data_IF_904671966250
#
_entry.id   IF_904671966250
#
_cell.length_a   1.000
_cell.length_b   1.000
_cell.length_c   1.000
_cell.angle_alpha   90.00
_cell.angle_beta   90.00
_cell.angle_gamma   90.00
#
_symmetry.space_group_name_H-M   'P 1'
#
loop_
_entity.id
_entity.type
_entity.pdbx_description
1 polymer ?
#
# COMPACT_ATOMS: atom_id res chain seq x y z
N UNK A 1 -16.00 26.20 -9.20
CA UNK A 1 -15.79 25.04 -9.88
C UNK A 1 -16.57 23.78 -10.23
N UNK A 2 -17.23 23.32 -11.11
CA UNK A 2 -17.51 22.02 -10.82
C UNK A 2 -16.68 21.14 -11.29
N UNK A 3 -16.33 20.00 -10.63
CA UNK A 3 -15.14 18.98 -10.70
C UNK A 3 -15.05 18.39 -12.22
N UNK A 4 -13.95 18.52 -12.94
CA UNK A 4 -13.66 18.22 -14.46
C UNK A 4 -13.78 16.63 -14.53
N UNK A 5 -15.21 15.83 -15.44
CA UNK A 5 -14.77 14.68 -15.26
C UNK A 5 -13.86 13.64 -15.09
N UNK A 6 -12.62 13.85 -15.45
CA UNK A 6 -11.47 13.22 -15.50
C UNK A 6 -11.21 13.26 -13.02
N UNK A 7 -11.75 14.27 -12.42
CA UNK A 7 -11.15 14.07 -11.08
C UNK A 7 -12.05 12.89 -10.88
N UNK A 8 -13.39 13.47 -10.89
CA UNK A 8 -14.60 12.70 -10.52
C UNK A 8 -14.38 11.15 -10.43
N UNK A 9 -13.67 10.62 -11.55
CA UNK A 9 -13.88 9.54 -12.22
C UNK A 9 -12.07 8.94 -10.92
N UNK A 10 -11.23 9.77 -11.27
CA UNK A 10 -9.66 9.71 -10.07
C UNK A 10 -10.31 9.57 -8.74
N UNK A 11 -11.33 9.77 -8.22
CA UNK A 11 -11.59 9.81 -6.88
C UNK A 11 -12.16 8.92 -6.66
N UNK A 12 -13.14 7.97 -8.11
CA UNK A 12 -14.00 6.57 -7.70
C UNK A 12 -12.76 6.31 -7.71
N UNK A 13 -12.12 5.40 -8.65
CA UNK A 13 -11.22 4.55 -8.49
C UNK A 13 -10.18 4.63 -7.26
N UNK A 14 -9.57 5.90 -6.36
CA UNK A 14 -9.24 5.94 -5.59
C UNK A 14 -10.09 5.00 -4.22
N UNK A 15 -11.23 5.85 -4.56
CA UNK A 15 -12.07 5.37 -2.93
C UNK A 15 -12.20 3.65 -3.08
N UNK A 16 -12.71 3.34 -4.19
CA UNK A 16 -13.30 2.23 -4.22
C UNK A 16 -11.99 1.19 -4.65
N UNK A 17 -11.12 1.59 -5.31
CA UNK A 17 -9.93 0.66 -5.11
C UNK A 17 -9.22 0.58 -3.66
N UNK A 18 -8.76 1.90 -2.91
CA UNK A 18 -8.67 1.90 -1.38
C UNK A 18 -9.43 0.64 -0.65
N UNK A 19 -10.65 1.12 -0.69
CA UNK A 19 -12.04 0.38 0.34
C UNK A 19 -11.69 -1.00 0.18
N UNK A 20 -11.78 -1.49 -1.18
CA UNK A 20 -11.89 -3.00 -2.02
C UNK A 20 -10.48 -3.82 -1.49
N UNK A 21 -9.45 -2.78 -1.90
CA UNK A 21 -8.60 -3.49 -1.78
C UNK A 21 -7.85 -3.65 -0.08
N UNK A 22 -8.27 -2.41 0.72
CA UNK A 22 -8.01 -2.84 2.47
C UNK A 22 -9.00 -4.27 2.84
N UNK A 23 -10.51 -3.96 2.89
CA UNK A 23 -11.09 -5.34 2.76
C UNK A 23 -10.60 -6.67 2.44
N UNK A 24 -9.96 -6.69 1.17
CA UNK A 24 -9.81 -7.90 0.80
C UNK A 24 -8.20 -8.83 1.14
N UNK A 25 -7.62 -7.69 1.33
CA UNK A 25 -6.05 -7.96 1.82
C UNK A 25 -6.33 -8.13 3.91
N UNK A 26 -7.39 -7.41 4.43
CA UNK A 26 -7.32 -7.81 5.35
C UNK A 26 -8.17 -9.08 5.69
N UNK A 27 -8.95 -9.25 5.04
CA UNK A 27 -9.37 -10.67 4.79
C UNK A 27 -8.20 -11.81 4.52
N UNK A 28 -7.25 -11.52 3.76
CA UNK A 28 -6.45 -12.36 3.60
C UNK A 28 -5.38 -12.40 4.53
N UNK A 29 -5.34 -11.42 5.64
CA UNK A 29 -4.33 -11.17 6.34
C UNK A 29 -4.62 -12.16 7.66
N UNK A 30 -6.00 -12.17 7.66
CA UNK A 30 -7.30 -12.53 8.79
C UNK A 30 -6.84 -14.17 8.79
N UNK A 31 -7.41 -14.66 7.28
CA UNK A 31 -6.91 -16.07 6.53
C UNK A 31 -5.57 -16.55 7.51
N UNK A 32 -4.65 -16.03 6.46
CA UNK A 32 -3.22 -16.52 6.74
C UNK A 32 -2.94 -16.22 8.57
N UNK A 33 -3.12 -15.20 9.03
CA UNK A 33 -2.81 -15.08 10.90
C UNK A 33 -3.02 -16.76 10.91
N UNK A 34 -4.33 -17.29 10.69
CA UNK A 34 -5.30 -18.30 11.38
C UNK A 34 -4.39 -19.74 10.91
N UNK A 35 -3.94 -19.67 9.83
CA UNK A 35 -3.68 -20.55 9.11
C UNK A 35 -1.81 -21.40 8.89
N UNK A 36 -1.16 -20.22 9.07
CA UNK A 36 0.49 -20.25 8.88
C UNK A 36 0.87 -19.33 10.39
N UNK A 37 0.14 -19.07 11.17
CA UNK A 37 0.89 -18.07 11.99
C UNK A 37 0.84 -16.39 11.98
N UNK A 38 0.42 -15.91 13.15
CA UNK A 38 0.89 -14.27 12.83
C UNK A 38 2.67 -14.00 12.02
N UNK A 39 3.36 -15.05 12.60
CA UNK A 39 4.82 -14.63 12.56
C UNK A 39 4.83 -14.87 11.19
N UNK A 40 3.82 -16.10 9.89
CA UNK A 40 4.80 -16.20 8.51
C UNK A 40 3.76 -15.20 8.01
N UNK A 41 3.49 -14.69 8.45
CA UNK A 41 2.20 -13.48 7.25
C UNK A 41 3.13 -12.28 7.27
N UNK A 42 3.41 -11.40 7.86
CA UNK A 42 4.56 -10.33 7.56
C UNK A 42 6.19 -10.92 8.25
N UNK A 43 6.82 -10.71 6.85
CA UNK A 43 8.67 -10.55 7.51
C UNK A 43 9.13 -11.53 8.72
N UNK A 44 8.84 -12.76 8.26
CA UNK A 44 8.21 -13.67 9.22
C UNK A 44 10.01 -14.41 9.51
N UNK A 45 10.84 -14.07 8.80
CA UNK A 45 12.27 -14.36 8.80
C UNK A 45 13.02 -13.26 10.05
N UNK A 46 12.40 -11.92 9.84
CA UNK A 46 12.64 -10.50 10.73
C UNK A 46 12.87 -10.92 12.11
N UNK A 47 11.55 -11.56 12.29
CA UNK A 47 11.36 -11.85 13.63
C UNK A 47 10.91 -9.91 14.18
N UNK A 48 9.83 -9.80 13.20
CA UNK A 48 9.46 -8.48 13.67
C UNK A 48 9.02 -7.87 14.81
N UNK A 49 9.51 -6.38 15.71
CA UNK A 49 8.88 -6.11 17.12
C UNK A 49 7.32 -6.82 17.32
N UNK A 50 7.05 -7.79 18.49
CA UNK A 50 5.78 -8.25 18.31
C UNK A 50 4.60 -7.16 18.34
N UNK A 51 4.89 -5.72 18.36
CA UNK A 51 3.72 -4.67 18.64
C UNK A 51 3.69 -4.19 17.46
N UNK A 52 4.29 -4.14 16.62
CA UNK A 52 3.90 -3.56 15.26
C UNK A 52 2.47 -4.44 14.60
N UNK A 53 2.75 -5.77 14.81
CA UNK A 53 1.76 -6.89 14.77
C UNK A 53 0.37 -6.60 15.56
N UNK A 54 0.25 -5.47 16.37
CA UNK A 54 -1.07 -5.23 16.71
C UNK A 54 -1.27 -4.51 16.16
N UNK A 55 -1.33 -3.52 14.90
CA UNK A 55 -1.66 -2.35 14.18
C UNK A 55 -1.20 -3.33 12.70
N UNK A 56 -1.88 -4.27 11.96
CA UNK A 56 -1.42 -5.10 10.53
C UNK A 56 -2.47 -4.46 9.86
N UNK A 57 -3.93 -3.91 9.58
CA UNK A 57 -4.66 -3.53 9.21
C UNK A 57 -4.37 -2.25 8.93
N UNK A 58 -3.19 -1.13 9.77
CA UNK A 58 -2.88 -0.03 9.45
C UNK A 58 -2.13 0.50 8.54
N UNK A 59 -1.21 -0.82 8.58
CA UNK A 59 -0.17 -0.95 7.56
C UNK A 59 -1.14 -1.42 5.91
N UNK A 60 -1.82 -2.48 6.12
CA UNK A 60 -2.27 -2.62 5.03
C UNK A 60 -3.33 -1.66 4.60
N UNK A 61 -4.20 -1.18 4.94
CA UNK A 61 -4.83 0.35 4.49
C UNK A 61 -3.37 1.18 3.87
N UNK A 62 -2.70 1.70 4.33
CA UNK A 62 -1.53 2.29 4.16
C UNK A 62 -0.63 1.85 2.97
N UNK A 63 -0.59 0.89 2.27
CA UNK A 63 -0.21 0.48 1.32
C UNK A 63 -1.49 0.26 0.60
N UNK A 64 -2.18 -0.25 0.82
CA UNK A 64 -3.51 -0.01 -0.39
C UNK A 64 -3.81 1.22 -0.71
N UNK A 65 -3.91 2.25 0.27
CA UNK A 65 -4.09 3.63 0.10
C UNK A 65 -2.99 4.40 -1.17
N UNK A 66 -1.43 3.81 -0.97
CA UNK A 66 -0.45 4.59 -2.09
C UNK A 66 -0.59 3.52 -2.99
N UNK A 67 -1.20 2.69 -3.22
CA UNK A 67 -1.42 1.76 -4.57
C UNK A 67 -2.83 2.58 -5.06
N UNK A 68 -3.63 2.80 -4.47
CA UNK A 68 -5.12 3.07 -4.85
C UNK A 68 -4.46 4.86 -5.81
N UNK A 69 -3.88 5.46 -4.86
CA UNK A 69 -3.65 6.67 -5.10
C UNK A 69 -2.79 6.92 -6.75
N UNK A 70 -1.98 6.21 -6.03
CA UNK A 70 -1.31 5.95 -7.35
C UNK A 70 -1.31 5.57 -8.68
N UNK A 71 -2.81 4.80 -8.76
CA UNK A 71 -3.40 4.14 -9.50
C UNK A 71 -4.51 5.10 -10.34
N UNK A 72 -4.73 6.12 -9.56
CA UNK A 72 -5.89 6.95 -9.55
C UNK A 72 -5.16 8.33 -10.23
N UNK A 73 -3.83 8.46 -9.51
CA UNK A 73 -2.98 9.17 -10.33
C UNK A 73 -2.49 9.13 -11.69
N UNK A 74 -2.05 8.15 -11.68
CA UNK A 74 -1.77 7.77 -13.30
C UNK A 74 -2.69 7.78 -14.65
N UNK A 75 -3.97 7.17 -14.29
CA UNK A 75 -4.78 7.01 -15.11
C UNK A 75 -5.89 8.89 -15.27
N UNK A 76 -5.51 9.22 -14.06
CA UNK A 76 -5.98 10.51 -14.07
C UNK A 76 -5.17 11.71 -15.04
N UNK A 77 -3.83 11.84 -14.59
CA UNK A 77 -2.70 12.56 -15.07
C UNK A 77 -2.03 12.04 -16.25
N UNK A 78 -2.26 10.85 -16.68
CA UNK A 78 -1.45 10.59 -17.77
C UNK A 78 -2.23 10.11 -19.02
N UNK A 79 -3.31 10.20 -20.05
CA UNK A 79 -4.36 9.74 -20.68
C UNK A 79 -3.90 8.09 -21.60
N UNK A 80 -2.50 8.54 -21.94
CA UNK A 80 -1.55 7.67 -22.24
C UNK A 80 -1.29 5.88 -22.02
N UNK A 81 -1.47 6.29 -20.57
CA UNK A 81 -1.76 5.17 -19.74
C UNK A 81 -2.66 4.61 -19.54
N UNK A 82 -3.84 4.84 -19.93
CA UNK A 82 -4.88 4.36 -20.31
C UNK A 82 -5.21 3.37 -21.24
N UNK A 83 -4.30 3.44 -22.32
CA UNK A 83 -3.73 2.20 -23.14
C UNK A 83 -3.02 1.35 -22.57
N UNK A 84 -2.55 1.28 -21.60
CA UNK A 84 -1.49 0.47 -20.98
C UNK A 84 -1.74 -0.73 -20.69
N UNK A 85 -1.05 -2.28 -21.14
CA UNK A 85 -1.65 -3.59 -21.00
C UNK A 85 -1.92 -3.16 -19.17
N UNK A 86 -3.20 -3.94 -18.33
CA UNK A 86 -3.37 -3.63 -17.47
C UNK A 86 -2.29 -4.53 -16.08
N UNK A 87 -1.14 -4.99 -16.71
CA UNK A 87 -0.40 -5.80 -16.11
C UNK A 87 0.64 -5.30 -15.64
N UNK A 88 1.02 -4.50 -16.60
CA UNK A 88 2.21 -3.48 -16.93
C UNK A 88 1.71 -2.01 -16.00
N UNK A 89 0.90 -1.81 -15.88
CA UNK A 89 0.12 -0.67 -15.21
C UNK A 89 0.05 -0.97 -13.41
N UNK A 90 -0.45 -1.96 -13.38
CA UNK A 90 -0.55 -2.69 -11.90
C UNK A 90 0.77 -2.38 -11.56
N UNK A 91 1.66 -3.87 -12.06
CA UNK A 91 3.48 -3.45 -12.01
C UNK A 91 3.87 -2.29 -11.94
N UNK A 92 3.70 -1.35 -12.46
CA UNK A 92 4.51 -0.16 -12.03
C UNK A 92 4.00 0.62 -11.31
N UNK A 93 2.73 0.81 -10.66
CA UNK A 93 2.19 1.29 -9.60
C UNK A 93 2.40 0.20 -8.42
N UNK A 94 2.39 -0.82 -8.31
CA UNK A 94 3.38 -1.70 -7.23
C UNK A 94 4.36 -1.61 -6.79
N UNK A 95 5.41 -1.28 -7.90
CA UNK A 95 6.53 -0.69 -7.77
C UNK A 95 6.83 0.23 -7.10
N UNK A 96 6.14 1.73 -7.48
CA UNK A 96 6.06 2.45 -6.69
C UNK A 96 5.65 2.72 -5.17
N UNK A 97 4.65 1.46 -5.34
CA UNK A 97 3.75 1.46 -3.87
C UNK A 97 4.62 0.92 -2.57
N UNK A 98 5.66 -0.06 -3.10
CA UNK A 98 6.88 -0.57 -2.81
C UNK A 98 7.81 0.78 -2.14
N UNK A 99 8.11 1.39 -3.03
CA UNK A 99 9.06 2.48 -2.55
C UNK A 99 8.36 3.44 -1.46
N UNK A 100 7.41 4.01 -1.98
CA UNK A 100 5.88 5.09 -1.40
C UNK A 100 5.73 4.48 0.29
N UNK A 101 5.48 2.87 0.21
CA UNK A 101 4.53 2.75 1.50
C UNK A 101 6.21 2.18 1.96
N UNK A 102 6.82 1.80 1.28
CA UNK A 102 7.88 1.62 2.57
C UNK A 102 8.63 2.87 3.17
N UNK A 103 8.79 4.10 2.82
CA UNK A 103 8.91 5.17 3.72
C UNK A 103 7.34 5.49 4.13
N UNK A 104 6.71 5.84 4.01
CA UNK A 104 5.66 5.90 4.55
C UNK A 104 5.48 5.29 5.80
N UNK A 105 5.62 3.55 5.36
CA UNK A 105 5.17 2.57 6.51
C UNK A 105 6.42 2.47 7.21
N UNK A 106 7.71 3.30 7.28
CA UNK A 106 8.76 3.52 8.00
C UNK A 106 8.33 4.63 9.28
N UNK A 107 7.58 5.63 8.72
CA UNK A 107 7.57 6.71 9.52
C UNK A 107 6.15 6.57 10.25
N UNK A 108 5.08 5.64 10.08
CA UNK A 108 4.47 5.22 10.83
C UNK A 108 4.65 4.74 11.91
N UNK A 109 5.87 3.31 11.81
CA UNK A 109 6.51 2.31 12.37
C UNK A 109 7.24 3.28 13.77
N UNK A 110 8.26 4.41 13.36
CA UNK A 110 8.96 5.52 14.16
C UNK A 110 7.32 5.76 15.20
N UNK A 111 5.71 6.04 14.57
CA UNK A 111 4.44 6.53 15.42
C UNK A 111 4.79 5.17 16.31
N UNK A 112 4.51 4.36 16.04
CA UNK A 112 3.88 2.86 16.83
C UNK A 112 5.05 3.11 18.14
N UNK A 113 6.71 2.89 17.51
CA UNK A 113 7.74 2.71 19.00
C UNK A 113 7.58 4.36 19.57
N UNK A 114 7.45 5.30 19.50
CA UNK A 114 6.73 6.22 20.02
C UNK A 114 5.90 6.03 20.92
N UNK A 115 4.92 5.29 20.69
CA UNK A 115 3.69 5.25 21.08
C UNK A 115 3.55 4.54 22.15
N UNK A 116 4.81 3.35 21.97
CA UNK A 116 5.02 2.16 23.47
C UNK A 116 6.36 2.40 23.87
N UNK A 117 6.77 3.52 23.97
CA UNK A 117 7.51 4.65 24.84
C UNK A 117 9.25 4.46 24.42
N UNK A 118 8.97 4.07 23.13
CA UNK A 118 10.44 3.96 22.40
C UNK A 118 10.57 4.97 21.65
N UNK A 119 11.69 5.69 21.63
CA UNK A 119 11.98 7.11 20.93
C UNK A 119 13.61 6.69 19.94
N UNK A 120 13.05 7.13 18.64
CA UNK A 120 14.25 6.80 18.09
C UNK A 120 14.93 8.11 17.80
N UNK A 121 16.17 7.57 16.82
CA UNK A 121 17.14 8.97 17.58
C UNK A 121 16.74 10.56 16.79
N UNK A 122 17.07 11.00 17.43
CA UNK A 122 16.50 12.64 17.31
C UNK A 122 15.90 13.01 18.82
N UNK A 123 15.75 14.88 18.87
CA UNK A 123 15.21 14.95 20.41
C UNK A 123 14.06 15.95 19.54
N UNK A 124 12.73 15.83 18.54
CA UNK A 124 12.43 16.53 18.11
C UNK A 124 11.47 15.23 17.20
N UNK A 125 10.16 14.93 17.16
CA UNK A 125 9.21 14.57 16.04
C UNK A 125 9.84 14.11 14.52
N UNK A 126 9.62 15.26 13.87
CA UNK A 126 10.39 15.36 12.91
C UNK A 126 11.56 13.97 12.35
N UNK A 127 12.50 14.26 13.33
CA UNK A 127 13.55 14.03 13.14
C UNK A 127 13.53 12.06 13.53
N UNK A 128 12.41 11.59 14.98
CA UNK A 128 12.15 10.25 14.49
C UNK A 128 11.12 9.74 13.41
N UNK A 129 10.45 10.79 13.08
CA UNK A 129 9.41 9.90 11.42
C UNK A 129 10.81 9.93 10.66
N UNK A 130 11.61 10.47 10.02
CA UNK A 130 12.59 10.30 9.41
C UNK A 130 13.39 9.65 9.18
N UNK A 131 14.12 9.52 10.54
CA UNK A 131 14.42 8.28 11.42
C UNK A 131 13.62 7.27 10.35
N UNK A 132 12.38 7.13 10.81
CA UNK A 132 11.29 5.92 10.32
C UNK A 132 11.49 6.03 8.86
N UNK A 133 11.02 7.30 7.93
CA UNK A 133 11.58 6.90 6.85
C UNK A 133 12.69 6.18 5.93
N UNK A 134 13.88 6.71 6.40
CA UNK A 134 14.87 6.18 5.93
C UNK A 134 15.36 4.57 6.34
N UNK A 135 14.96 4.25 7.64
CA UNK A 135 14.85 2.59 7.89
C UNK A 135 14.03 1.77 6.78
N UNK A 136 12.54 2.55 6.78
CA UNK A 136 11.78 2.09 5.92
C UNK A 136 12.28 2.19 4.29
N UNK A 137 12.97 2.89 3.83
CA UNK A 137 13.61 2.50 2.86
C UNK A 137 14.65 1.67 2.58
N UNK A 138 15.53 1.60 3.60
CA UNK A 138 16.39 1.02 4.06
C UNK A 138 16.15 -1.03 3.74
N UNK A 139 15.39 -1.18 4.97
CA UNK A 139 14.58 -2.57 4.89
C UNK A 139 13.09 -2.51 4.85
N UNK A 140 12.46 -1.59 4.18
CA UNK A 140 10.97 -2.33 4.90
C UNK A 140 10.68 -2.75 3.19
N UNK A 141 11.17 -2.29 2.03
CA UNK A 141 10.98 -2.99 1.09
C UNK A 141 10.90 -4.42 0.72
N UNK A 142 12.10 -5.00 1.28
CA UNK A 142 12.29 -6.55 1.54
C UNK A 142 11.44 -7.23 2.01
N UNK A 143 10.71 -6.85 3.29
CA UNK A 143 10.46 -6.95 4.65
C UNK A 143 8.72 -7.15 3.64
N UNK A 144 8.64 -6.23 3.08
CA UNK A 144 6.99 -6.40 2.25
C UNK A 144 7.24 -7.21 1.01
N UNK A 145 8.39 -7.35 0.26
CA UNK A 145 8.43 -8.68 -0.31
C UNK A 145 8.47 -9.98 -0.24
N UNK A 146 9.23 -10.43 1.16
CA UNK A 146 9.47 -11.42 1.61
C UNK A 146 8.18 -11.52 2.38
N UNK A 147 6.93 -10.92 2.61
CA UNK A 147 5.37 -11.77 2.73
C UNK A 147 4.72 -12.36 2.02
N UNK A 148 5.85 -13.27 1.42
CA UNK A 148 5.22 -14.12 0.28
C UNK A 148 3.92 -14.93 0.32
N UNK A 149 3.22 -15.63 1.47
CA UNK A 149 2.11 -16.04 1.13
C UNK A 149 0.99 -14.66 1.02
N UNK A 150 0.86 -13.86 1.64
CA UNK A 150 0.28 -12.89 1.49
C UNK A 150 0.14 -11.85 0.17
N UNK A 151 1.41 -11.93 -0.39
CA UNK A 151 1.78 -10.51 -1.89
C UNK A 151 0.87 -11.81 -2.63
N UNK A 152 1.15 -13.34 -2.39
CA UNK A 152 0.59 -14.50 -3.99
C UNK A 152 -0.85 -14.39 -3.52
N UNK A 153 -1.35 -14.15 -2.94
CA UNK A 153 -3.04 -14.34 -2.64
C UNK A 153 -3.82 -12.57 -2.85
N UNK A 154 -2.93 -11.56 -2.84
CA UNK A 154 -2.97 -10.67 -2.91
C UNK A 154 -2.73 -9.90 -4.21
N UNK A 155 -2.15 -10.57 -4.58
CA UNK A 155 -1.64 -10.00 -6.12
C UNK A 155 -2.72 -9.80 -7.27
N UNK A 156 -3.44 -11.05 -7.01
CA UNK A 156 -4.72 -10.58 -8.33
C UNK A 156 -5.87 -9.73 -7.73
N UNK A 157 -6.18 -8.70 -6.49
CA UNK A 157 -6.98 -7.96 -6.55
C UNK A 157 -6.51 -7.02 -6.57
N UNK A 158 -4.84 -6.75 -6.79
CA UNK A 158 -3.80 -5.46 -6.99
C UNK A 158 -4.31 -5.57 -8.65
N UNK A 159 -4.25 -6.34 -9.60
CA UNK A 159 -4.55 -6.89 -10.66
C UNK A 159 -5.79 -6.71 -11.12
N UNK A 160 -7.16 -6.78 -10.55
CA UNK A 160 -8.65 -6.41 -10.67
C UNK A 160 -8.74 -5.18 -10.62
N UNK A 161 -7.87 -4.70 -9.27
CA UNK A 161 -8.43 -3.03 -9.10
C UNK A 161 -7.88 -2.13 -10.13
N UNK A 162 -6.20 -2.36 -11.10
CA UNK A 162 -5.54 -1.91 -12.34
C UNK A 162 -6.45 -2.27 -13.75
N UNK A 163 -7.25 -3.25 -13.33
CA UNK A 163 -7.66 -4.04 -14.83
C UNK A 163 -9.02 -3.02 -14.87
N UNK A 164 -9.87 -2.41 -13.12
CA UNK A 164 -11.11 -1.60 -13.10
C UNK A 164 -11.00 -0.12 -13.45
N UNK A 165 -10.13 0.13 -12.61
CA UNK A 165 -9.71 1.73 -13.32
C UNK A 165 -9.53 1.85 -14.53
N UNK A 166 -8.52 0.69 -15.61
CA UNK A 166 -8.50 0.91 -17.09
C UNK A 166 -10.22 1.28 -17.57
N UNK A 167 -10.80 -0.28 -17.25
CA UNK A 167 -12.19 0.25 -17.59
C UNK A 167 -12.99 1.32 -17.59
N UNK A 168 -12.78 2.00 -16.61
CA UNK A 168 -13.50 3.29 -15.73
C UNK A 168 -13.36 4.64 -16.53
N UNK A 169 -12.10 4.55 -16.78
CA UNK A 169 -11.36 5.90 -17.80
C UNK A 169 -12.08 5.47 -19.31
N UNK A 170 -11.72 4.11 -19.80
CA UNK A 170 -12.08 4.18 -21.09
C UNK A 170 -13.63 4.01 -21.51
N UNK A 171 -14.29 4.18 -20.84
CA UNK A 171 -16.21 4.20 -20.48
C UNK A 171 -16.33 5.54 -20.61
N UNK A 172 -15.33 6.65 -20.82
CA UNK A 172 -16.00 7.65 -20.19
C UNK A 172 -14.91 9.00 -21.16
N UNK A 173 -14.20 7.90 -22.11
CA UNK A 173 -13.60 8.78 -23.36
C UNK A 173 -14.74 9.97 -23.62
N UNK A 174 -14.43 11.20 -23.82
CA UNK A 174 -14.90 12.18 -24.45
C UNK A 174 -15.25 12.21 -26.49
#
# INVERSE_FOLDING_TARGET
>A
MKPTAPIVLAAKVFALGFIGLTVYCSAVYLLLRDVVGLRMVFGGLYRMFMYHANHPFQYIALFCAVFAAGLALVLGCWPKARQWPAWVLTTLVLLLSLLLGSALGGALWSLHDMQAGYFPPGDRLWQHLWWGVESGLYVGWLVLLLSLPFNVLCLPAFYGAGRYGVKQFHRHKP
#
